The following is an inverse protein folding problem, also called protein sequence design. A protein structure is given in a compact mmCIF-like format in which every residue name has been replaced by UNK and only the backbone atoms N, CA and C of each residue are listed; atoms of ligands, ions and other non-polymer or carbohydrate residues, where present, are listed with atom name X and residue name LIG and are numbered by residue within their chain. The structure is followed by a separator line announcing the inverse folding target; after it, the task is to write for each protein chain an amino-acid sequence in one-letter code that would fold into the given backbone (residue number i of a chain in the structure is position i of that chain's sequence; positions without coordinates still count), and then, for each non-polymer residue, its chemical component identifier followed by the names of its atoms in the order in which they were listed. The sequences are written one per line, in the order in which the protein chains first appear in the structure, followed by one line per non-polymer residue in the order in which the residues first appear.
data_IF_764503067562
#
_entry.id   IF_764503067562
#
_cell.length_a   1.000
_cell.length_b   1.000
_cell.length_c   1.000
_cell.angle_alpha   90.00
_cell.angle_beta   90.00
_cell.angle_gamma   90.00
#
_symmetry.space_group_name_H-M   'P 1'
#
loop_
_entity.id
_entity.type
_entity.pdbx_description
1 polymer ?
#
# COMPACT_ATOMS: atom_id res chain seq x y z
N UNK A 1 24.99 -44.86 19.31
CA UNK A 1 25.77 -45.88 19.90
C UNK A 1 26.76 -44.51 20.09
N UNK A 2 26.45 -43.73 20.89
CA UNK A 2 27.39 -42.66 21.81
C UNK A 2 26.73 -41.28 22.50
N UNK A 3 26.18 -41.71 23.55
CA UNK A 3 25.32 -41.24 24.84
C UNK A 3 25.72 -41.39 26.04
N UNK A 4 26.93 -41.70 26.06
CA UNK A 4 27.49 -41.94 27.40
C UNK A 4 28.95 -41.63 27.75
N UNK A 5 29.46 -40.79 26.92
CA UNK A 5 31.30 -40.54 27.10
C UNK A 5 31.55 -39.24 27.33
N UNK A 6 30.63 -38.12 28.07
CA UNK A 6 31.10 -37.26 28.88
C UNK A 6 30.39 -36.76 29.97
N UNK A 7 30.75 -38.34 30.86
CA UNK A 7 30.84 -38.07 32.47
C UNK A 7 32.16 -38.53 33.22
N UNK A 8 32.81 -37.68 32.90
CA UNK A 8 34.21 -38.10 33.53
C UNK A 8 34.24 -37.65 34.85
N UNK A 9 34.03 -38.97 35.81
CA UNK A 9 33.60 -38.71 37.38
C UNK A 9 34.96 -38.80 37.72
N UNK A 10 35.54 -37.51 37.94
CA UNK A 10 36.45 -37.08 38.66
C UNK A 10 36.68 -36.20 39.45
N UNK A 11 36.11 -36.54 40.71
CA UNK A 11 35.91 -35.42 42.01
C UNK A 11 35.42 -34.29 42.25
N UNK A 12 34.06 -33.91 42.40
CA UNK A 12 34.19 -32.70 43.91
C UNK A 12 32.87 -32.82 43.43
N UNK A 13 32.07 -32.93 44.72
CA UNK A 13 30.45 -33.07 44.60
C UNK A 13 29.53 -31.90 44.50
N UNK A 14 30.40 -30.62 44.34
CA UNK A 14 29.74 -29.21 44.27
C UNK A 14 29.51 -29.14 42.70
N UNK A 15 30.93 -29.57 42.28
CA UNK A 15 31.05 -29.26 40.63
C UNK A 15 30.13 -30.12 39.62
N UNK A 16 29.70 -31.25 40.28
CA UNK A 16 28.53 -32.11 39.58
C UNK A 16 27.12 -31.55 39.28
N UNK A 17 26.95 -30.65 41.12
CA UNK A 17 25.77 -30.26 41.15
C UNK A 17 25.63 -28.48 40.70
N UNK A 18 26.77 -28.29 40.36
CA UNK A 18 27.06 -26.69 39.02
C UNK A 18 26.71 -27.52 37.44
N UNK A 19 27.63 -28.03 37.23
CA UNK A 19 27.25 -28.93 35.94
C UNK A 19 25.85 -29.18 35.71
N UNK A 20 24.82 -29.91 36.58
CA UNK A 20 23.74 -30.31 36.39
C UNK A 20 22.73 -29.08 36.54
N UNK A 21 23.39 -27.95 37.09
CA UNK A 21 22.10 -27.02 37.36
C UNK A 21 22.50 -26.00 36.06
N UNK A 22 23.50 -26.08 35.46
CA UNK A 22 23.81 -25.46 33.77
C UNK A 22 22.78 -25.79 33.25
N UNK A 23 23.32 -27.18 33.04
CA UNK A 23 22.29 -28.24 31.86
C UNK A 23 20.77 -28.21 32.56
N UNK A 24 20.36 -27.73 33.49
CA UNK A 24 18.87 -27.65 33.89
C UNK A 24 18.20 -26.30 33.18
N UNK A 25 19.28 -25.24 33.39
CA UNK A 25 19.48 -23.39 33.07
C UNK A 25 19.34 -24.35 31.34
N UNK A 26 20.09 -24.77 30.44
CA UNK A 26 20.15 -24.84 29.44
C UNK A 26 18.87 -24.91 28.26
N UNK A 27 18.18 -26.46 29.09
CA UNK A 27 17.08 -27.33 28.68
C UNK A 27 15.85 -26.24 29.06
N UNK A 28 15.74 -25.21 30.17
CA UNK A 28 14.62 -24.47 30.82
C UNK A 28 14.70 -23.43 29.60
N UNK A 29 15.74 -22.77 29.41
CA UNK A 29 16.27 -21.61 27.73
C UNK A 29 16.29 -22.19 26.36
N UNK A 30 15.97 -23.55 26.36
CA UNK A 30 15.85 -24.26 25.15
C UNK A 30 15.68 -25.43 25.29
N UNK A 31 14.15 -25.76 25.35
CA UNK A 31 13.64 -27.16 25.70
C UNK A 31 14.40 -28.19 24.45
N UNK A 32 14.50 -29.24 24.56
CA UNK A 32 14.63 -30.20 23.50
C UNK A 32 13.67 -30.45 22.19
N UNK A 33 12.64 -30.19 22.62
CA UNK A 33 10.93 -30.34 22.41
C UNK A 33 10.89 -29.30 21.44
N UNK A 34 11.78 -27.77 21.74
CA UNK A 34 11.64 -26.53 21.22
C UNK A 34 11.79 -26.55 19.79
N UNK A 35 11.70 -26.26 18.59
CA UNK A 35 11.91 -26.29 17.42
C UNK A 35 12.70 -24.67 17.50
N UNK A 36 13.34 -24.85 16.48
CA UNK A 36 14.13 -23.25 16.24
C UNK A 36 12.84 -21.91 16.01
N UNK A 37 11.84 -22.93 14.85
CA UNK A 37 10.74 -21.76 14.73
C UNK A 37 9.80 -21.02 15.75
N UNK A 38 9.82 -22.08 17.03
CA UNK A 38 8.95 -21.93 18.13
C UNK A 38 9.75 -21.17 19.46
N UNK A 39 11.12 -20.85 19.22
CA UNK A 39 12.34 -20.53 20.08
C UNK A 39 12.24 -19.00 19.38
N UNK A 40 12.04 -18.75 17.89
CA UNK A 40 12.02 -17.17 17.36
C UNK A 40 10.84 -16.94 17.77
N UNK A 41 9.61 -17.70 17.57
CA UNK A 41 8.24 -16.76 17.81
C UNK A 41 7.94 -16.85 19.28
N UNK A 42 8.98 -17.26 20.43
CA UNK A 42 9.13 -16.52 21.79
C UNK A 42 10.01 -15.66 22.05
N UNK A 43 10.80 -15.20 20.56
CA UNK A 43 11.46 -14.34 21.29
C UNK A 43 10.56 -12.90 21.02
N UNK A 44 11.00 -11.61 21.98
CA UNK A 44 10.04 -10.48 22.04
C UNK A 44 10.19 -9.58 20.55
N UNK A 45 9.36 -9.71 19.61
CA UNK A 45 9.84 -8.66 18.27
C UNK A 45 9.22 -7.03 19.02
N UNK A 46 10.39 -6.40 18.43
CA UNK A 46 9.69 -5.14 18.44
C UNK A 46 8.51 -4.58 17.76
N UNK A 47 8.51 -5.26 16.94
CA UNK A 47 7.26 -4.71 15.46
C UNK A 47 5.56 -5.20 16.35
N UNK A 48 4.81 -4.54 16.52
CA UNK A 48 3.44 -5.35 16.24
C UNK A 48 2.32 -4.26 14.78
N UNK A 49 1.42 -4.95 14.35
CA UNK A 49 0.33 -4.48 13.36
C UNK A 49 -0.77 -4.26 14.21
N UNK A 50 -0.97 -3.09 14.36
CA UNK A 50 -2.51 -2.25 14.65
C UNK A 50 -3.47 -2.17 13.73
N UNK A 51 -3.02 -2.40 12.08
CA UNK A 51 -4.06 -2.52 11.30
C UNK A 51 -3.55 -0.83 10.63
N UNK A 52 -5.52 -0.96 10.32
CA UNK A 52 -6.03 0.66 9.95
C UNK A 52 -5.44 0.55 7.91
N UNK A 53 -6.48 1.78 7.57
CA UNK A 53 -6.25 1.68 6.17
C UNK A 53 -6.10 2.92 6.00
N UNK A 54 -5.45 3.61 5.03
CA UNK A 54 -5.52 5.08 4.85
C UNK A 54 -5.77 5.49 3.47
N UNK A 55 -6.77 6.48 2.79
CA UNK A 55 -6.13 6.41 1.21
C UNK A 55 -6.63 7.43 1.39
N UNK A 56 -5.69 8.23 -0.23
CA UNK A 56 -5.45 9.75 -0.68
C UNK A 56 -5.90 9.98 -2.06
N UNK A 57 -6.71 11.21 -2.22
CA UNK A 57 -7.02 11.62 -3.68
C UNK A 57 -6.99 12.59 -3.87
N UNK A 58 -5.45 13.42 -4.74
CA UNK A 58 -4.90 14.96 -5.10
C UNK A 58 -6.33 14.90 -6.06
N UNK A 59 -6.23 16.07 -6.43
CA UNK A 59 -7.10 16.96 -7.69
C UNK A 59 -6.52 18.24 -7.86
N UNK A 60 -7.32 19.03 -9.03
CA UNK A 60 -6.58 19.81 -9.05
C UNK A 60 -6.58 21.65 -8.51
N UNK A 61 -7.31 21.57 -7.34
CA UNK A 61 -6.83 22.67 -6.33
C UNK A 61 -7.27 22.31 -4.84
N UNK A 62 -7.05 20.83 -4.55
CA UNK A 62 -7.56 20.10 -3.54
C UNK A 62 -6.83 19.09 -3.20
N UNK A 63 -6.77 18.41 -2.06
CA UNK A 63 -6.31 17.36 -1.88
C UNK A 63 -7.12 16.53 -0.49
N UNK A 64 -7.83 15.57 -0.58
CA UNK A 64 -8.55 14.46 0.15
C UNK A 64 -7.69 13.52 0.79
N UNK A 65 -7.58 13.12 2.10
CA UNK A 65 -6.84 11.82 2.78
C UNK A 65 -8.11 11.98 3.73
N UNK A 66 -8.10 10.42 3.66
CA UNK A 66 -8.77 9.25 4.83
C UNK A 66 -8.15 8.47 5.39
N UNK A 67 -9.03 7.84 6.69
CA UNK A 67 -8.85 6.60 7.34
C UNK A 67 -9.27 6.44 8.26
N UNK A 68 -9.68 4.92 8.10
CA UNK A 68 -10.41 4.73 9.45
C UNK A 68 -9.95 4.78 11.02
N UNK A 69 -10.91 5.01 12.03
CA UNK A 69 -10.45 4.99 12.94
C UNK A 69 -10.43 3.56 14.38
N UNK A 70 -10.22 2.47 13.81
CA UNK A 70 -10.08 0.98 14.44
C UNK A 70 -9.03 0.97 14.58
N UNK A 71 -8.07 0.66 15.52
CA UNK A 71 -6.75 0.09 16.18
C UNK A 71 -6.89 -1.36 16.75
N UNK A 72 -7.06 -2.19 16.13
CA UNK A 72 -6.78 -3.87 16.23
C UNK A 72 -5.32 -4.25 16.87
N UNK A 73 -5.15 -5.05 17.55
CA UNK A 73 -4.21 -6.03 17.46
C UNK A 73 -4.13 -7.10 17.07
N UNK A 74 -3.44 -7.54 16.89
CA UNK A 74 -3.58 -9.48 16.11
C UNK A 74 -4.48 -9.39 15.20
N UNK A 75 -5.25 -8.51 14.45
CA UNK A 75 -6.45 -8.62 13.91
C UNK A 75 -7.72 -8.49 15.08
N UNK A 76 -7.66 -9.34 16.04
CA UNK A 76 -8.81 -9.97 16.52
C UNK A 76 -9.35 -9.30 17.58
N UNK A 77 -8.64 -8.52 18.40
CA UNK A 77 -8.71 -7.73 19.95
C UNK A 77 -8.66 -5.97 18.69
N UNK A 78 -10.07 -5.14 19.49
CA UNK A 78 -9.82 -4.03 18.95
C UNK A 78 -9.55 -3.08 20.33
N UNK A 79 -8.51 -2.71 19.82
CA UNK A 79 -7.78 -1.57 21.20
C UNK A 79 -8.59 -0.46 21.39
N UNK A 80 -9.03 0.28 20.16
CA UNK A 80 -9.54 1.35 20.57
C UNK A 80 -10.63 1.31 19.10
N UNK A 81 -11.48 2.15 18.86
CA UNK A 81 -12.42 2.84 18.07
C UNK A 81 -12.35 3.84 17.53
N UNK A 82 -11.43 4.58 17.93
CA UNK A 82 -10.79 5.87 18.22
C UNK A 82 -9.75 6.67 17.90
N UNK A 83 -9.03 5.41 17.34
CA UNK A 83 -7.71 6.25 16.99
C UNK A 83 -7.16 7.18 16.07
N UNK A 84 -6.45 8.25 16.16
CA UNK A 84 -5.79 9.15 14.91
C UNK A 84 -5.02 8.48 14.20
N UNK A 85 -4.83 8.34 13.01
CA UNK A 85 -4.18 7.93 11.98
C UNK A 85 -3.67 9.23 11.04
N UNK A 86 -4.75 10.19 10.81
CA UNK A 86 -4.32 11.38 10.15
C UNK A 86 -3.87 12.27 11.26
N UNK A 87 -3.28 12.91 10.77
CA UNK A 87 -1.94 14.20 11.42
C UNK A 87 -2.06 15.20 10.41
N UNK A 88 -2.31 16.20 10.99
CA UNK A 88 -1.97 17.55 10.28
C UNK A 88 -0.84 18.25 10.92
N UNK A 89 0.31 18.96 9.81
CA UNK A 89 0.98 19.11 10.22
C UNK A 89 1.13 20.16 10.13
N UNK A 90 0.89 20.92 8.90
CA UNK A 90 0.88 22.49 8.37
C UNK A 90 -0.68 22.61 7.96
N UNK A 91 -0.67 24.10 7.94
CA UNK A 91 -1.97 24.37 7.37
C UNK A 91 -2.31 23.93 5.61
N UNK A 92 -1.21 23.53 5.31
CA UNK A 92 -1.26 23.03 3.72
C UNK A 92 -0.85 21.39 3.37
N UNK A 93 -0.48 20.54 4.53
CA UNK A 93 0.11 19.54 4.62
C UNK A 93 -0.50 18.68 5.13
N UNK A 94 -0.41 17.45 4.84
CA UNK A 94 -1.60 16.47 6.37
C UNK A 94 -0.66 15.09 5.60
N UNK A 95 -0.13 14.69 6.99
CA UNK A 95 0.48 13.25 6.97
C UNK A 95 -0.62 11.84 7.11
N UNK A 96 -0.85 10.60 6.70
CA UNK A 96 -1.41 9.78 7.08
C UNK A 96 -0.52 8.54 7.08
N UNK A 97 -0.64 7.42 8.16
CA UNK A 97 0.22 6.14 8.39
C UNK A 97 -0.69 5.34 8.87
N UNK A 98 -0.29 4.39 7.98
CA UNK A 98 -0.85 2.98 9.15
C UNK A 98 -0.20 1.98 9.40
N UNK A 99 -0.13 0.62 10.07
CA UNK A 99 0.82 0.11 10.16
C UNK A 99 1.00 0.05 11.96
N UNK A 100 2.36 -0.26 12.02
CA UNK A 100 2.78 -0.36 14.04
C UNK A 100 2.74 1.19 14.48
N UNK A 101 1.73 1.50 15.60
CA UNK A 101 1.46 2.63 15.92
C UNK A 101 2.51 3.06 16.50
N UNK A 102 3.13 2.35 17.17
CA UNK A 102 3.99 2.76 17.82
C UNK A 102 4.98 3.73 16.85
N UNK A 103 5.59 2.98 15.96
CA UNK A 103 6.05 3.93 14.53
C UNK A 103 5.71 5.18 14.09
N UNK A 104 4.49 5.24 14.44
CA UNK A 104 3.83 6.31 13.97
C UNK A 104 3.67 7.63 14.65
N UNK A 105 3.61 6.78 16.18
CA UNK A 105 3.54 8.25 16.83
C UNK A 105 4.68 8.84 17.04
N UNK A 106 6.03 8.51 16.69
CA UNK A 106 7.10 8.32 16.72
C UNK A 106 7.56 9.39 15.23
N UNK A 107 6.87 8.94 14.62
CA UNK A 107 7.35 9.33 12.96
C UNK A 107 6.86 11.19 12.97
N UNK A 108 5.64 10.61 13.66
CA UNK A 108 5.24 11.88 13.55
C UNK A 108 5.57 13.47 14.33
N UNK A 109 6.22 13.06 15.79
CA UNK A 109 6.84 13.76 16.84
C UNK A 109 8.06 14.20 16.09
N UNK A 110 8.77 13.33 15.43
CA UNK A 110 9.62 13.67 14.73
C UNK A 110 9.07 14.59 13.31
N UNK A 111 8.91 14.78 12.50
CA UNK A 111 8.26 14.83 11.52
C UNK A 111 7.45 16.70 12.08
N UNK A 112 7.06 16.82 13.26
CA UNK A 112 6.45 18.09 13.75
C UNK A 112 8.11 18.75 14.44
N UNK A 113 8.65 17.96 15.02
CA UNK A 113 10.27 18.82 15.69
C UNK A 113 10.85 19.27 14.34
N UNK A 114 11.15 18.35 13.21
CA UNK A 114 11.78 18.60 12.11
C UNK A 114 11.13 20.16 11.10
N UNK A 115 10.03 20.00 11.01
CA UNK A 115 8.89 21.56 10.96
C UNK A 115 8.96 22.52 11.44
N UNK A 116 9.06 22.43 13.03
CA UNK A 116 9.37 23.05 13.53
C UNK A 116 10.47 24.39 13.58
N UNK A 117 11.93 23.05 13.71
CA UNK A 117 12.98 23.45 13.46
C UNK A 117 13.21 24.34 11.90
N UNK A 118 12.52 23.79 11.02
CA UNK A 118 12.76 24.38 9.60
C UNK A 118 12.16 26.15 9.11
N UNK A 119 10.75 26.11 9.88
CA UNK A 119 10.19 27.35 10.19
C UNK A 119 11.59 28.13 11.39
N UNK A 120 11.85 28.04 12.30
CA UNK A 120 12.59 28.94 13.19
C UNK A 120 13.98 29.15 11.79
N UNK A 121 14.59 28.27 11.47
CA UNK A 121 15.68 28.85 10.61
C UNK A 121 15.66 30.04 9.09
N UNK A 122 14.14 29.57 8.81
CA UNK A 122 13.95 29.95 7.27
C UNK A 122 13.07 31.09 7.44
N UNK A 123 12.40 30.87 8.62
CA UNK A 123 11.28 31.94 8.41
C UNK A 123 9.93 32.09 7.96
N UNK A 124 9.51 30.92 7.40
CA UNK A 124 9.03 30.25 6.63
C UNK A 124 8.41 28.82 6.54
N UNK A 125 7.09 28.79 6.36
CA UNK A 125 6.51 26.87 5.85
C UNK A 125 7.23 26.04 5.21
N UNK A 126 7.28 24.64 5.11
CA UNK A 126 7.59 24.13 4.00
C UNK A 126 6.52 23.49 3.15
N UNK A 127 6.99 23.57 2.08
CA UNK A 127 6.22 23.54 0.90
C UNK A 127 6.48 21.80 0.63
N UNK A 128 5.12 20.77 -0.09
CA UNK A 128 4.75 20.00 0.58
C UNK A 128 5.67 19.01 -0.63
N UNK A 129 6.23 19.39 -1.37
CA UNK A 129 7.58 18.78 -1.84
C UNK A 129 8.96 18.36 -1.44
N UNK A 130 9.38 19.38 -0.83
CA UNK A 130 10.46 19.87 0.21
C UNK A 130 9.93 19.06 1.63
N UNK A 131 8.51 18.73 2.28
CA UNK A 131 8.24 17.83 3.57
C UNK A 131 8.41 16.50 2.48
N UNK A 132 7.73 16.15 1.33
CA UNK A 132 8.08 15.18 0.95
C UNK A 132 9.48 14.67 0.48
N UNK A 133 10.40 15.22 -0.06
CA UNK A 133 12.10 14.56 0.45
C UNK A 133 12.67 14.69 1.92
N UNK A 134 12.09 15.14 3.16
CA UNK A 134 12.20 15.33 4.32
C UNK A 134 11.69 14.04 4.97
N UNK A 135 10.68 13.26 4.45
CA UNK A 135 10.16 12.15 4.74
C UNK A 135 10.74 11.18 4.49
N UNK A 136 10.95 10.99 3.16
CA UNK A 136 12.22 10.32 2.52
C UNK A 136 13.16 9.53 3.41
N UNK A 137 13.61 10.72 3.52
CA UNK A 137 15.30 10.77 4.31
C UNK A 137 15.15 10.19 5.78
N UNK A 138 13.70 10.40 6.07
CA UNK A 138 14.32 10.28 7.76
C UNK A 138 13.60 8.54 7.93
N UNK A 139 13.04 8.27 6.45
CA UNK A 139 12.19 6.81 6.55
C UNK A 139 13.94 6.22 6.28
N UNK A 140 14.66 6.18 5.73
CA UNK A 140 15.86 5.92 4.62
C UNK A 140 17.07 5.89 5.85
N UNK A 141 16.98 6.69 6.45
CA UNK A 141 17.98 7.43 7.66
C UNK A 141 18.10 5.58 8.60
N UNK A 142 16.78 5.15 9.20
CA UNK A 142 16.37 4.00 9.81
C UNK A 142 16.54 2.82 9.26
N UNK A 143 16.93 2.98 7.74
CA UNK A 143 17.21 1.85 6.82
C UNK A 143 17.35 0.08 7.28
N UNK A 144 18.02 0.27 8.55
CA UNK A 144 18.80 -0.96 8.76
C UNK A 144 17.97 -1.74 10.35
N UNK A 145 16.77 -0.69 11.14
CA UNK A 145 15.81 -1.09 11.85
C UNK A 145 14.61 0.31 11.66
N UNK A 146 13.77 0.07 10.32
CA UNK A 146 13.04 0.70 9.56
C UNK A 146 11.47 1.38 10.71
N UNK A 147 10.83 1.90 10.31
CA UNK A 147 9.69 2.57 10.76
C UNK A 147 8.88 1.48 9.59
N UNK A 148 8.11 0.50 10.77
CA UNK A 148 6.68 -0.46 9.94
C UNK A 148 5.66 0.53 9.84
N UNK A 149 5.45 1.67 8.87
CA UNK A 149 4.76 2.22 8.76
C UNK A 149 4.34 2.22 6.97
N UNK A 150 2.85 2.16 6.53
CA UNK A 150 2.88 3.04 5.47
C UNK A 150 2.35 4.01 5.24
N UNK A 151 3.14 4.98 4.62
CA UNK A 151 3.25 6.66 5.15
C UNK A 151 2.89 6.72 4.14
N UNK A 152 0.91 8.29 3.36
CA UNK A 152 1.04 9.00 2.26
C UNK A 152 1.18 10.30 3.20
N UNK A 153 1.63 11.45 2.27
CA UNK A 153 1.88 12.69 2.47
C UNK A 153 0.51 13.09 1.32
N UNK A 154 -0.06 13.93 1.75
CA UNK A 154 -0.62 14.87 0.79
C UNK A 154 -0.98 16.10 1.39
N UNK A 155 -1.30 17.24 0.42
CA UNK A 155 -1.16 18.98 0.40
C UNK A 155 -1.51 19.26 -0.29
N UNK A 156 -1.30 20.87 -0.64
CA UNK A 156 -1.70 21.70 -1.87
C UNK A 156 -0.03 22.00 -1.53
N UNK A 157 0.30 22.14 -3.30
CA UNK A 157 1.75 22.61 -3.76
C UNK A 157 1.68 24.12 -3.63
N UNK A 158 2.69 24.93 -3.99
CA UNK A 158 2.83 25.86 -4.13
C UNK A 158 2.08 26.42 -5.54
N UNK A 159 1.88 25.95 -6.55
CA UNK A 159 1.18 26.44 -7.14
C UNK A 159 -0.59 26.29 -7.27
N UNK A 160 -0.54 25.52 -6.24
CA UNK A 160 -2.53 25.82 -5.44
C UNK A 160 -2.71 24.15 -5.99
N UNK A 161 -2.12 23.28 -6.61
CA UNK A 161 -2.44 22.12 -6.78
C UNK A 161 -2.42 21.16 -5.56
N UNK A 162 -3.40 19.85 -6.16
CA UNK A 162 -3.38 18.97 -4.35
C UNK A 162 -2.05 18.11 -5.32
N UNK A 163 -1.38 17.89 -3.98
CA UNK A 163 -0.20 16.79 -4.21
C UNK A 163 -0.04 15.35 -3.20
N UNK A 164 0.19 14.64 -3.77
CA UNK A 164 0.02 13.21 -2.93
C UNK A 164 1.23 12.31 -3.35
N UNK A 165 1.82 11.92 -2.22
CA UNK A 165 3.18 11.23 -2.20
C UNK A 165 2.96 10.23 -1.75
N UNK A 166 3.29 8.47 -2.05
CA UNK A 166 2.98 7.65 -1.25
C UNK A 166 4.86 7.05 -1.02
N UNK A 167 4.95 6.54 0.36
CA UNK A 167 6.16 5.80 0.83
C UNK A 167 5.79 4.48 1.00
N UNK A 168 6.82 3.50 0.83
CA UNK A 168 7.51 2.65 1.60
C UNK A 168 8.34 2.61 2.88
N UNK A 169 8.44 1.38 3.09
CA UNK A 169 8.95 2.14 4.79
C UNK A 169 10.36 2.52 5.10
N UNK A 170 11.25 2.23 3.77
CA UNK A 170 12.78 2.31 3.37
C UNK A 170 12.87 3.75 2.96
N UNK A 171 11.58 4.58 2.53
CA UNK A 171 11.63 5.60 2.03
C UNK A 171 12.35 6.23 0.38
N UNK A 172 11.51 5.28 -0.08
CA UNK A 172 10.80 5.01 -1.89
C UNK A 172 9.54 6.07 -1.68
N UNK A 173 9.66 6.76 -2.75
CA UNK A 173 8.80 8.17 -2.87
C UNK A 173 8.15 8.08 -4.33
N UNK A 174 7.12 8.02 -4.41
CA UNK A 174 6.07 8.16 -5.95
C UNK A 174 5.39 9.29 -5.61
N UNK A 175 5.09 10.21 -6.19
CA UNK A 175 4.18 11.08 -6.60
C UNK A 175 3.02 10.90 -7.80
N UNK A 176 1.97 10.35 -6.92
CA UNK A 176 0.97 9.84 -7.42
C UNK A 176 -0.56 10.68 -7.20
N UNK A 177 -1.74 10.45 -8.39
CA UNK A 177 -3.04 11.38 -7.97
C UNK A 177 -3.77 10.87 -7.17
N UNK A 178 -3.42 9.44 -7.01
CA UNK A 178 -4.34 8.83 -5.38
C UNK A 178 -3.19 7.74 -4.87
N UNK A 179 -3.78 7.27 -3.99
CA UNK A 179 -2.78 5.98 -3.29
C UNK A 179 -4.19 5.67 -2.14
N UNK A 180 -3.90 4.28 -1.73
CA UNK A 180 -4.09 3.59 -0.44
C UNK A 180 -2.89 2.89 0.42
N UNK A 181 -3.32 2.89 1.51
CA UNK A 181 -1.50 2.16 2.54
C UNK A 181 -2.35 1.31 3.48
N UNK A 182 -2.05 0.06 4.01
CA UNK A 182 -2.65 -0.20 4.91
C UNK A 182 -3.41 -1.83 4.67
N UNK A 183 -4.06 -2.11 6.07
CA UNK A 183 -4.75 -3.70 5.73
C UNK A 183 -5.39 -3.66 4.18
N UNK A 184 -6.79 -2.86 4.08
CA UNK A 184 -7.09 -2.44 2.80
C UNK A 184 -6.71 -1.89 1.59
N UNK A 185 -5.85 -1.56 1.64
CA UNK A 185 -4.96 -1.25 0.17
C UNK A 185 -4.86 -1.59 -1.27
N UNK A 186 -4.70 -3.20 -0.78
CA UNK A 186 -5.35 -3.84 -2.15
C UNK A 186 -6.75 -4.21 -2.66
N UNK A 187 -7.82 -3.78 -2.03
CA UNK A 187 -9.13 -3.56 -2.06
C UNK A 187 -9.12 -2.00 -2.92
N UNK A 188 -8.94 -1.19 -2.33
CA UNK A 188 -9.04 0.54 -2.46
C UNK A 188 -8.34 0.99 -3.76
N UNK A 189 -7.20 -0.13 -4.28
CA UNK A 189 -6.24 0.93 -5.26
C UNK A 189 -7.03 0.48 -6.39
N UNK A 190 -7.60 -1.00 -6.78
CA UNK A 190 -8.28 -0.97 -7.56
C UNK A 190 -9.46 -0.47 -8.49
N UNK A 191 -9.90 0.23 -7.21
CA UNK A 191 -11.30 0.75 -7.39
C UNK A 191 -10.74 1.91 -7.39
N UNK A 192 -10.25 2.48 -7.08
CA UNK A 192 -9.24 3.90 -7.70
C UNK A 192 -9.04 4.16 -9.06
N UNK A 193 -8.22 2.78 -9.57
CA UNK A 193 -7.38 2.70 -10.59
C UNK A 193 -8.62 2.30 -11.71
N UNK A 194 -9.83 2.65 -11.15
CA UNK A 194 -11.24 1.89 -12.15
C UNK A 194 -11.88 3.32 -12.16
N UNK A 195 -12.17 4.08 -10.87
CA UNK A 195 -12.86 5.21 -11.43
C UNK A 195 -12.13 6.60 -11.10
N UNK A 196 -10.61 6.71 -10.82
CA UNK A 196 -9.88 7.80 -11.09
C UNK A 196 -9.48 8.02 -12.35
N UNK A 197 -8.50 7.00 -12.45
CA UNK A 197 -7.78 7.07 -13.78
C UNK A 197 -8.06 6.07 -14.72
N UNK A 198 -9.35 5.34 -14.75
CA UNK A 198 -9.75 4.54 -15.75
C UNK A 198 -8.50 3.65 -16.50
N UNK A 199 -7.72 3.62 -15.87
CA UNK A 199 -5.91 3.02 -16.69
C UNK A 199 -6.78 1.41 -17.26
N UNK A 200 -8.13 0.69 -16.94
CA UNK A 200 -8.11 -0.14 -17.44
C UNK A 200 -8.56 -0.11 -19.33
N UNK A 201 -7.88 0.61 -19.98
CA UNK A 201 -7.82 0.40 -21.17
C UNK A 201 -6.62 1.90 -21.65
N UNK A 202 -5.23 0.98 -22.07
CA UNK A 202 -4.56 1.79 -23.39
C UNK A 202 -4.00 0.14 -23.84
N UNK A 203 -4.87 -0.78 -24.40
CA UNK A 203 -4.30 -2.02 -25.59
C UNK A 203 -4.33 -0.91 -26.57
N UNK A 204 -2.96 -0.81 -27.03
CA UNK A 204 -2.65 -0.13 -28.11
C UNK A 204 -2.25 -1.55 -29.17
N UNK A 205 -3.63 -1.94 -29.99
CA UNK A 205 -3.44 -2.54 -31.31
C UNK A 205 -3.14 -1.46 -32.61
N UNK A 206 -1.91 -2.51 -32.76
CA UNK A 206 -1.34 -1.98 -33.88
C UNK A 206 -1.57 -2.78 -34.58
N UNK A 207 -2.28 -2.75 -35.93
CA UNK A 207 -2.76 -3.45 -37.17
C UNK A 207 -1.46 -3.32 -37.83
N UNK A 208 -0.71 -4.41 -37.75
CA UNK A 208 0.30 -4.21 -39.46
C UNK A 208 -0.48 -5.22 -40.45
N UNK A 209 -0.91 -4.47 -41.32
CA UNK A 209 -1.08 -5.70 -42.38
C UNK A 209 -0.17 -5.96 -43.30
N UNK A 210 0.19 -7.24 -43.32
CA UNK A 210 0.99 -7.90 -43.91
C UNK A 210 0.51 -8.93 -45.58
N UNK A 211 0.76 -8.53 -46.53
CA UNK A 211 -0.18 -8.76 -47.96
C UNK A 211 1.10 -9.68 -48.03
N UNK A 212 0.76 -10.71 -48.66
CA UNK A 212 1.30 -11.51 -49.38
C UNK A 212 0.38 -12.49 -50.41
N UNK A 213 0.90 -12.63 -51.68
CA UNK A 213 -0.15 -12.73 -52.63
C UNK A 213 -1.27 -13.84 -53.31
N UNK A 214 -1.18 -14.61 -51.86
CA UNK A 214 -2.82 -14.75 -51.59
C UNK A 214 -3.32 -15.31 -50.41
N UNK A 215 -3.05 -14.48 -49.28
CA UNK A 215 -3.64 -14.76 -48.05
C UNK A 215 -3.48 -13.63 -47.21
N UNK A 216 -4.53 -12.65 -46.79
CA UNK A 216 -4.20 -11.69 -45.76
C UNK A 216 -4.42 -12.00 -44.19
N UNK A 217 -3.15 -11.87 -43.38
CA UNK A 217 -3.49 -11.98 -42.04
C UNK A 217 -3.21 -10.42 -41.43
N UNK A 218 -3.83 -10.82 -40.54
CA UNK A 218 -4.17 -9.79 -39.23
C UNK A 218 -3.05 -9.99 -37.96
N UNK A 219 -2.11 -9.04 -38.28
CA UNK A 219 -1.26 -9.71 -36.49
C UNK A 219 -1.93 -8.09 -35.62
N UNK A 220 -2.20 -9.14 -34.58
CA UNK A 220 -2.52 -8.02 -33.30
C UNK A 220 -1.06 -7.89 -32.43
N UNK A 221 -0.80 -7.07 -32.13
CA UNK A 221 0.22 -6.73 -31.25
C UNK A 221 -0.27 -6.79 -29.84
N UNK A 222 -0.73 -7.05 -29.10
CA UNK A 222 -0.26 -6.50 -27.20
C UNK A 222 0.79 -6.03 -26.89
N UNK A 223 0.39 -5.27 -26.40
CA UNK A 223 1.52 -4.06 -26.14
C UNK A 223 1.11 -3.53 -24.88
N UNK A 224 2.26 -4.19 -23.76
CA UNK A 224 1.89 -3.57 -22.16
C UNK A 224 2.24 -2.36 -22.09
N UNK A 225 2.24 -1.85 -21.35
CA UNK A 225 2.71 -0.34 -20.44
C UNK A 225 2.64 -0.52 -19.07
N UNK A 226 3.99 -0.02 -18.47
CA UNK A 226 4.26 -0.04 -16.95
C UNK A 226 5.41 1.24 -17.31
N UNK A 227 4.59 2.71 -16.93
CA UNK A 227 4.95 3.60 -16.76
C UNK A 227 5.42 3.80 -18.04
N UNK A 228 7.01 4.89 -18.77
CA UNK A 228 8.03 4.94 -19.84
C UNK A 228 8.05 4.03 -20.62
N UNK A 229 8.53 2.44 -20.31
CA UNK A 229 8.97 1.57 -20.93
C UNK A 229 8.42 0.57 -21.77
N UNK A 230 8.86 -0.08 -23.04
CA UNK A 230 7.93 -0.37 -23.86
C UNK A 230 8.23 -2.20 -23.50
N UNK A 231 7.11 -2.75 -23.12
CA UNK A 231 7.43 -4.45 -23.09
C UNK A 231 6.97 -5.12 -24.17
N UNK A 232 7.61 -5.89 -25.33
CA UNK A 232 6.86 -6.77 -26.21
C UNK A 232 6.45 -8.04 -25.71
N UNK A 233 5.07 -8.60 -25.68
CA UNK A 233 4.98 -9.89 -25.23
C UNK A 233 4.44 -11.35 -25.70
N UNK A 234 3.44 -10.58 -26.87
CA UNK A 234 2.98 -11.86 -27.50
C UNK A 234 2.03 -11.41 -29.05
N UNK A 235 2.52 -11.95 -29.92
CA UNK A 235 2.23 -11.90 -31.40
C UNK A 235 1.06 -12.89 -31.84
N UNK A 236 -0.41 -11.98 -32.00
CA UNK A 236 -1.61 -12.90 -32.21
C UNK A 236 -1.62 -12.62 -33.69
N UNK A 237 -2.02 -13.32 -34.69
CA UNK A 237 -2.18 -14.06 -35.59
C UNK A 237 -3.26 -14.67 -36.43
N UNK A 238 -4.55 -13.48 -36.81
CA UNK A 238 -6.26 -13.71 -37.00
C UNK A 238 -6.04 -14.05 -38.72
N UNK A 239 -6.24 -15.41 -39.11
CA UNK A 239 -6.75 -15.67 -40.58
C UNK A 239 -8.23 -15.02 -41.22
N UNK A 240 -8.26 -14.08 -41.96
CA UNK A 240 -9.40 -13.93 -42.57
C UNK A 240 -10.44 -14.51 -43.51
N UNK A 241 -10.12 -15.43 -43.47
CA UNK A 241 -11.10 -16.61 -44.73
C UNK A 241 -12.27 -16.87 -44.38
N UNK A 242 -12.49 -16.91 -42.86
CA UNK A 242 -14.04 -17.07 -42.54
C UNK A 242 -15.07 -16.24 -42.55
N UNK A 243 -15.05 -15.20 -43.33
CA UNK A 243 -15.53 -13.96 -43.45
C UNK A 243 -17.38 -13.86 -44.29
N UNK A 244 -18.18 -15.68 -43.76
CA UNK A 244 -18.69 -15.37 -44.43
C UNK A 244 -19.86 -16.30 -43.70
N UNK A 245 -21.32 -15.73 -42.96
CA UNK A 245 -22.07 -15.97 -42.05
C UNK A 245 -21.83 -16.12 -40.51
N UNK A 246 -21.10 -15.27 -39.57
CA UNK A 246 -22.00 -15.31 -38.39
C UNK A 246 -21.81 -13.93 -37.77
N UNK A 247 -22.55 -13.32 -36.82
CA UNK A 247 -23.05 -11.83 -35.96
C UNK A 247 -21.61 -11.66 -35.47
N UNK A 248 -21.57 -10.02 -35.26
CA UNK A 248 -20.39 -9.37 -34.80
C UNK A 248 -19.87 -9.47 -33.33
N UNK A 249 -20.57 -10.44 -32.66
CA UNK A 249 -20.09 -10.95 -30.80
C UNK A 249 -19.40 -12.07 -30.67
N UNK A 250 -18.48 -12.65 -31.57
CA UNK A 250 -18.22 -13.92 -31.44
C UNK A 250 -16.48 -14.08 -32.14
N UNK A 251 -15.29 -13.14 -31.63
CA UNK A 251 -14.23 -13.16 -32.38
C UNK A 251 -13.71 -15.13 -31.33
N UNK A 252 -13.73 -15.91 -32.36
CA UNK A 252 -12.86 -17.60 -31.38
C UNK A 252 -11.32 -16.99 -31.42
N UNK A 253 -11.03 -16.91 -30.14
CA UNK A 253 -9.55 -17.03 -29.27
C UNK A 253 -8.92 -18.43 -29.58
N UNK A 254 -8.74 -18.75 -30.40
CA UNK A 254 -7.59 -19.86 -30.86
C UNK A 254 -6.12 -19.53 -29.39
N UNK A 255 -6.44 -20.07 -28.15
CA UNK A 255 -5.17 -20.46 -26.87
C UNK A 255 -4.33 -21.23 -27.29
N UNK A 256 -3.51 -20.70 -27.18
CA UNK A 256 -2.17 -21.55 -26.78
C UNK A 256 -1.85 -21.73 -25.33
N UNK A 257 -1.71 -22.39 -24.79
CA UNK A 257 -1.93 -22.96 -23.10
C UNK A 257 -0.72 -22.73 -22.70
N UNK A 258 -0.64 -21.86 -21.30
CA UNK A 258 0.35 -21.30 -20.52
C UNK A 258 -0.04 -21.36 -19.34
N UNK A 259 0.04 -21.72 -18.82
CA UNK A 259 -0.75 -21.79 -16.88
C UNK A 259 -0.75 -20.42 -16.42
N UNK A 260 -1.00 -19.66 -16.24
CA UNK A 260 -0.79 -18.47 -15.63
C UNK A 260 -2.33 -17.70 -15.65
N UNK A 261 -3.29 -17.13 -14.37
CA UNK A 261 -4.46 -16.48 -13.85
C UNK A 261 -4.29 -15.69 -14.55
N UNK A 262 -5.27 -15.49 -15.63
CA UNK A 262 -5.86 -14.24 -16.13
C UNK A 262 -6.63 -13.78 -15.60
N UNK A 263 -6.26 -12.34 -15.11
CA UNK A 263 -7.27 -11.55 -14.26
C UNK A 263 -8.44 -10.73 -15.73
N UNK A 264 -9.15 -10.64 -15.51
CA UNK A 264 -10.34 -10.29 -16.62
C UNK A 264 -10.31 -8.95 -16.70
N UNK A 265 -9.63 -8.35 -17.80
CA UNK A 265 -9.69 -6.98 -18.14
C UNK A 265 -10.91 -6.78 -19.31
N UNK A 266 -11.81 -5.83 -18.20
CA UNK A 266 -13.14 -5.34 -18.99
C UNK A 266 -12.87 -4.03 -19.64
N UNK A 267 -12.73 -4.12 -20.80
CA UNK A 267 -12.78 -2.78 -21.27
C UNK A 267 -13.97 -1.40 -21.43
N UNK A 268 -13.42 -0.32 -21.17
CA UNK A 268 -14.45 1.10 -21.23
C UNK A 268 -13.56 1.33 -22.76
N UNK A 269 -14.73 1.83 -23.37
CA UNK A 269 -14.12 2.24 -24.96
C UNK A 269 -13.60 3.41 -24.88
N UNK A 270 -12.40 3.55 -25.53
CA UNK A 270 -11.58 4.86 -25.60
C UNK A 270 -12.12 6.18 -25.70
N UNK A 271 -13.71 6.37 -25.93
CA UNK A 271 -14.57 7.72 -25.68
C UNK A 271 -14.61 7.87 -25.18
N UNK A 272 -14.69 7.13 -23.64
CA UNK A 272 -15.42 7.63 -22.44
C UNK A 272 -14.36 9.08 -21.84
N UNK A 273 -15.15 10.18 -22.17
CA UNK A 273 -14.19 11.22 -21.67
C UNK A 273 -14.31 11.43 -19.50
N UNK A 274 -13.22 11.51 -19.66
CA UNK A 274 -12.88 11.30 -17.89
C UNK A 274 -14.04 11.94 -17.56
N UNK A 275 -14.60 11.87 -16.33
CA UNK A 275 -15.38 13.05 -15.73
C UNK A 275 -14.56 14.27 -14.91
N UNK A 276 -14.18 15.01 -14.98
CA UNK A 276 -13.56 15.99 -14.12
C UNK A 276 -13.59 15.45 -12.50
N UNK A 277 -12.57 15.80 -12.04
CA UNK A 277 -12.84 15.24 -9.85
C UNK A 277 -12.78 16.21 -9.47
N UNK A 278 -14.19 16.57 -8.69
CA UNK A 278 -14.74 17.74 -7.83
C UNK A 278 -14.66 16.93 -6.43
N UNK A 279 -14.38 17.77 -5.96
CA UNK A 279 -14.66 17.62 -4.42
C UNK A 279 -15.57 16.57 -3.79
N UNK A 280 -16.41 17.00 -3.95
CA UNK A 280 -17.91 16.19 -3.86
C UNK A 280 -17.70 14.40 -4.55
N UNK A 281 -17.34 14.75 -5.65
CA UNK A 281 -17.16 13.07 -6.21
C UNK A 281 -15.55 12.41 -5.77
N UNK A 282 -14.72 13.29 -5.27
CA UNK A 282 -13.58 12.58 -4.63
C UNK A 282 -14.30 11.84 -3.76
N UNK A 283 -14.84 12.65 -2.67
CA UNK A 283 -15.24 12.30 -1.13
C UNK A 283 -16.59 11.00 -1.22
N UNK A 284 -17.03 11.21 -2.62
CA UNK A 284 -18.23 9.54 -2.87
C UNK A 284 -17.29 8.73 -3.26
N UNK A 285 -16.43 8.72 -3.66
CA UNK A 285 -15.79 7.76 -4.15
C UNK A 285 -14.70 6.66 -3.08
N UNK A 286 -14.03 8.32 -1.86
CA UNK A 286 -13.78 7.61 -1.08
C UNK A 286 -14.57 6.49 0.00
N UNK A 287 -16.01 7.69 0.14
CA UNK A 287 -16.80 6.60 1.37
C UNK A 287 -17.17 5.57 0.78
N UNK A 288 -17.07 5.50 -0.54
CA UNK A 288 -17.36 4.02 -1.44
C UNK A 288 -16.65 2.82 -0.74
N UNK A 289 -15.19 3.31 -1.33
CA UNK A 289 -14.20 2.71 -1.02
C UNK A 289 -14.43 1.96 0.36
N UNK A 290 -14.38 2.99 1.29
CA UNK A 290 -14.33 2.26 2.95
C UNK A 290 -15.08 1.82 3.06
N UNK A 291 -16.55 1.80 2.92
CA UNK A 291 -17.66 0.77 2.81
C UNK A 291 -17.05 -0.44 2.36
N UNK A 292 -16.48 -0.67 1.38
CA UNK A 292 -16.46 -2.03 0.83
C UNK A 292 -16.02 -2.67 1.49
N UNK A 293 -14.47 -1.69 1.66
CA UNK A 293 -12.87 -2.42 2.30
C UNK A 293 -13.98 -2.76 3.92
N UNK A 294 -14.44 -1.72 4.36
CA UNK A 294 -15.07 -2.39 5.87
C UNK A 294 -16.06 -3.26 5.63
N UNK A 295 -16.45 -3.95 5.05
CA UNK A 295 -17.26 -5.16 4.67
C UNK A 295 -16.16 -6.34 4.39
N UNK A 296 -15.49 -6.99 3.88
CA UNK A 296 -14.18 -7.60 3.93
C UNK A 296 -13.31 -7.87 4.18
N UNK A 297 -12.37 -6.48 4.91
CA UNK A 297 -11.34 -6.23 6.02
C UNK A 297 -11.41 -5.97 7.57
N UNK A 298 -11.15 -7.42 8.16
CA UNK A 298 -11.55 -7.34 9.82
C UNK A 298 -10.84 -5.99 10.31
N UNK A 299 -9.80 -5.52 9.97
CA UNK A 299 -9.13 -4.30 10.72
C UNK A 299 -9.15 -3.17 10.31
N UNK A 300 -10.67 -2.69 9.69
CA UNK A 300 -11.11 -1.51 8.70
C UNK A 300 -12.47 -1.25 9.34
N UNK A 301 -12.39 -0.25 9.95
CA UNK A 301 -13.89 -0.26 10.61
C UNK A 301 -14.18 1.12 11.73
N UNK A 302 -15.36 1.13 12.10
CA UNK A 302 -15.83 1.89 13.07
C UNK A 302 -16.42 3.75 12.61
N UNK A 303 -15.70 4.31 12.05
CA UNK A 303 -15.63 5.26 11.70
C UNK A 303 -14.77 6.14 10.45
N UNK A 304 -15.28 6.66 9.47
CA UNK A 304 -14.30 7.19 8.87
C UNK A 304 -13.92 8.47 8.81
N UNK A 305 -12.30 8.98 9.48
CA UNK A 305 -11.79 10.31 9.31
C UNK A 305 -11.34 10.53 8.20
N UNK A 306 -11.82 11.84 7.40
CA UNK A 306 -11.90 12.39 6.55
C UNK A 306 -11.07 13.85 7.09
N UNK A 307 -10.10 14.25 6.05
CA UNK A 307 -9.70 15.23 6.03
C UNK A 307 -9.19 16.15 4.63
N UNK A 308 -9.70 16.95 4.45
CA UNK A 308 -10.03 17.80 2.88
C UNK A 308 -8.45 18.88 3.16
N UNK A 309 -7.93 19.42 2.50
CA UNK A 309 -6.65 20.49 2.03
C UNK A 309 -7.48 21.29 0.60
N UNK A 310 -8.16 22.50 0.54
CA UNK A 310 -8.41 23.26 -0.19
C UNK A 310 -7.70 24.41 -0.22
N UNK A 311 -7.11 25.15 -1.63
CA UNK A 311 -6.09 26.13 -2.10
C UNK A 311 -6.59 27.51 -1.36
N UNK A 312 -6.10 28.00 -0.25
CA UNK A 312 -6.42 29.27 0.22
C UNK A 312 -7.66 29.23 1.50
N UNK A 313 -7.95 27.63 1.82
CA UNK A 313 -8.77 27.57 3.00
C UNK A 313 -8.50 26.96 3.81
N UNK A 314 -8.98 26.85 4.87
CA UNK A 314 -8.63 26.24 6.20
C UNK A 314 -8.67 24.42 6.17
N UNK A 315 -8.02 23.71 6.87
CA UNK A 315 -8.70 22.14 6.46
C UNK A 315 -9.91 21.70 7.07
N UNK A 316 -10.59 21.23 6.47
CA UNK A 316 -11.80 20.33 7.22
C UNK A 316 -11.44 19.24 7.21
N UNK A 317 -11.89 18.88 8.44
CA UNK A 317 -11.94 17.61 9.35
C UNK A 317 -13.59 16.95 9.01
N UNK A 318 -13.66 16.22 8.66
CA UNK A 318 -15.26 14.97 8.55
C UNK A 318 -15.20 13.74 9.42
N UNK A 319 -15.94 13.35 10.04
CA UNK A 319 -16.14 11.83 10.54
C UNK A 319 -17.45 10.98 9.69
N UNK A 320 -17.59 10.23 9.62
CA UNK A 320 -18.57 9.30 8.86
C UNK A 320 -18.61 7.99 9.75
N UNK A 321 -19.80 7.42 10.14
CA UNK A 321 -19.98 6.19 10.65
C UNK A 321 -19.67 5.29 9.34
N UNK A 322 -18.99 4.45 9.89
CA UNK A 322 -18.97 2.54 9.11
C UNK A 322 -19.45 1.66 10.15
N UNK A 323 -19.51 0.52 9.30
CA UNK A 323 -19.97 -0.84 10.49
C UNK A 323 -18.40 -1.02 11.64
N UNK A 324 -19.24 -1.49 12.66
CA UNK A 324 -19.00 -1.41 13.89
C UNK A 324 -18.52 -3.19 14.70
N UNK A 325 -19.22 -3.69 13.63
CA UNK A 325 -18.38 -5.43 14.09
C UNK A 325 -17.57 -5.80 14.58
#
# INVERSE_FOLDING_TARGET
MGLMDELDMGSYPGGNMKAFKKKLAEVHASPPWMTPVLKEASEWNPYSFEGGTTAAIAGDNFAIMASDTRMSQFEINILTRDAEKIHVLNDSIVLSCAGFYGDILQLKRLLEARLHKYRFDYRGDMTVDLCAELLSRNLYYRRFFPYYTGAILAGIDENGKGAVFSYDPIGCIEHIAYTASGSAEPMIMPFFDCQVDCILHRLCLFPCFLSSHHTTYVVVYVVYYYGRSLFFLNCLIINTRDRQQDNADAVRILYIRRNHPVIGLVTMSGDVEKPLLTIERATSLIKDAFRVAAEREISTGDKIHLVIAEAGKPIRKMHLPLRED
#
